data_IF_156944005555
#
_entry.id   IF_156944005555
#
_cell.length_a   1.000
_cell.length_b   1.000
_cell.length_c   1.000
_cell.angle_alpha   90.00
_cell.angle_beta   90.00
_cell.angle_gamma   90.00
#
_symmetry.space_group_name_H-M   'P 1'
#
loop_
_entity.id
_entity.type
_entity.pdbx_description
1 polymer ?
#
# COMPACT_ATOMS: atom_id res chain seq x y z
N UNK A 1 -14.46 -25.79 0.50
CA UNK A 1 -14.39 -24.58 0.97
C UNK A 1 -13.05 -23.95 0.06
N UNK A 2 -13.67 -22.76 -0.40
CA UNK A 2 -12.49 -21.73 -0.34
C UNK A 2 -12.13 -20.75 0.39
N UNK A 3 -10.92 -20.73 1.11
CA UNK A 3 -10.71 -19.97 1.98
C UNK A 3 -10.41 -18.53 1.03
N UNK A 4 -11.47 -17.84 1.73
CA UNK A 4 -10.93 -15.81 1.08
C UNK A 4 -9.97 -15.50 1.83
N UNK A 5 -8.81 -15.18 0.32
CA UNK A 5 -7.46 -14.79 1.10
C UNK A 5 -7.84 -13.05 1.25
N UNK A 6 -7.29 -12.58 2.52
CA UNK A 6 -7.03 -11.38 2.38
C UNK A 6 -5.79 -10.56 1.58
N UNK A 7 -7.40 -9.65 0.86
CA UNK A 7 -6.58 -8.86 -0.50
C UNK A 7 -5.68 -7.75 -0.25
N UNK A 8 -4.37 -7.81 -0.76
CA UNK A 8 -2.93 -6.94 -0.75
C UNK A 8 -2.64 -5.98 -1.96
N UNK A 9 -2.79 -4.78 -2.03
CA UNK A 9 -2.90 -4.19 -2.99
C UNK A 9 -1.29 -3.40 -3.25
N UNK A 10 -0.53 -3.97 -4.05
CA UNK A 10 1.06 -3.20 -4.01
C UNK A 10 1.22 -1.84 -5.44
N UNK A 11 1.27 -0.86 -5.39
CA UNK A 11 1.61 -0.31 -6.76
C UNK A 11 2.54 0.42 -6.10
N UNK A 12 3.48 0.35 -7.31
CA UNK A 12 5.00 0.74 -7.83
C UNK A 12 5.13 0.89 -9.34
N UNK A 13 5.54 1.73 -9.87
CA UNK A 13 5.81 1.65 -11.20
C UNK A 13 7.23 0.65 -11.70
N UNK A 14 8.28 0.51 -10.60
CA UNK A 14 8.93 -0.23 -10.71
C UNK A 14 8.42 -2.37 -10.59
N UNK A 15 8.63 -3.21 -11.75
CA UNK A 15 8.18 -4.48 -11.25
C UNK A 15 9.03 -5.21 -10.49
N UNK A 16 9.94 -4.67 -10.47
CA UNK A 16 11.34 -5.33 -9.36
C UNK A 16 11.12 -4.54 -7.88
N UNK A 17 10.46 -3.81 -7.88
CA UNK A 17 9.91 -3.21 -6.56
C UNK A 17 8.68 -3.88 -6.11
N UNK A 18 7.66 -4.32 -7.36
CA UNK A 18 6.17 -4.91 -6.60
C UNK A 18 7.26 -6.26 -6.31
N UNK A 19 7.85 -7.10 -7.10
CA UNK A 19 8.07 -8.69 -7.07
C UNK A 19 8.88 -8.97 -5.42
N UNK A 20 9.54 -7.78 -4.91
CA UNK A 20 10.66 -7.60 -3.77
C UNK A 20 9.25 -7.76 -3.00
N UNK A 21 8.62 -6.93 -2.78
CA UNK A 21 7.30 -6.75 -1.92
C UNK A 21 6.27 -7.72 -2.18
N UNK A 22 6.30 -8.40 -2.87
CA UNK A 22 5.23 -9.90 -3.46
C UNK A 22 5.88 -10.60 -2.25
N UNK A 23 7.42 -10.82 -2.66
CA UNK A 23 8.55 -12.01 -2.10
C UNK A 23 8.25 -11.75 -0.36
N UNK A 24 8.36 -10.42 0.57
CA UNK A 24 8.27 -10.17 1.90
C UNK A 24 6.92 -10.08 1.95
N UNK A 25 5.45 -10.02 1.64
CA UNK A 25 4.22 -10.66 1.67
C UNK A 25 4.16 -12.17 1.74
N UNK A 26 4.72 -12.90 1.05
CA UNK A 26 4.15 -14.20 0.90
C UNK A 26 5.17 -14.86 2.19
N UNK A 27 6.52 -14.40 2.83
CA UNK A 27 6.97 -15.17 3.52
C UNK A 27 6.37 -14.89 4.91
N UNK A 28 5.48 -13.70 4.66
CA UNK A 28 4.52 -13.10 6.41
C UNK A 28 2.95 -14.33 6.31
N UNK A 29 2.99 -14.90 5.08
CA UNK A 29 1.41 -15.99 5.14
C UNK A 29 1.15 -15.83 3.38
N UNK A 30 -0.54 -16.24 3.53
CA UNK A 30 -0.98 -16.20 2.25
C UNK A 30 -2.37 -15.13 2.12
N UNK A 31 -1.58 -14.41 1.01
CA UNK A 31 -2.59 -13.19 0.16
C UNK A 31 -2.77 -13.49 -1.00
N UNK A 32 -4.04 -12.30 -1.33
CA UNK A 32 -4.33 -12.43 -2.53
C UNK A 32 -3.64 -11.32 -3.20
N UNK A 33 -2.52 -11.06 -3.81
CA UNK A 33 -1.52 -9.95 -4.31
C UNK A 33 -2.22 -9.44 -5.45
N UNK A 34 -2.57 -7.89 -5.64
CA UNK A 34 -3.45 -7.32 -6.20
C UNK A 34 -2.08 -6.69 -6.59
N UNK A 35 -1.68 -6.06 -7.92
CA UNK A 35 -0.75 -4.84 -8.43
C UNK A 35 -1.30 -3.93 -9.47
N UNK A 36 -0.99 -2.66 -8.83
CA UNK A 36 -0.69 -1.13 -10.28
C UNK A 36 0.35 -0.92 -9.84
N UNK A 37 0.90 -0.01 -11.65
CA UNK A 37 1.64 0.35 -11.70
C UNK A 37 1.54 1.77 -11.85
N UNK A 38 0.96 2.51 -11.31
CA UNK A 38 0.40 4.03 -11.39
C UNK A 38 -0.83 4.02 -10.48
N UNK A 39 -0.67 5.15 -10.20
CA UNK A 39 -2.11 5.35 -9.01
C UNK A 39 -3.72 5.47 -9.30
N UNK A 40 -3.26 6.11 -10.77
CA UNK A 40 -5.11 5.82 -11.28
C UNK A 40 -5.32 4.27 -11.40
N UNK A 41 -4.38 3.36 -11.38
CA UNK A 41 -4.95 1.91 -11.71
C UNK A 41 -5.13 1.90 -10.15
N UNK A 42 -4.45 1.84 -9.37
CA UNK A 42 -4.80 1.66 -7.79
C UNK A 42 -5.62 2.46 -7.29
N UNK A 43 -6.55 3.19 -7.57
CA UNK A 43 -7.75 4.19 -7.05
C UNK A 43 -9.29 2.84 -7.64
N UNK A 44 -8.93 2.42 -9.06
CA UNK A 44 -9.89 2.07 -9.83
C UNK A 44 -10.10 0.75 -8.74
N UNK A 45 -8.28 -0.14 -8.47
CA UNK A 45 -8.65 -1.47 -8.55
C UNK A 45 -9.02 -1.37 -6.75
N UNK A 46 -8.43 -0.38 -6.17
CA UNK A 46 -9.01 -0.28 -4.82
C UNK A 46 -10.44 -0.11 -4.75
N UNK A 47 -11.13 0.73 -5.65
CA UNK A 47 -12.81 0.51 -5.66
C UNK A 47 -13.69 -0.64 -6.19
N UNK A 48 -12.47 -1.55 -6.60
CA UNK A 48 -12.98 -2.42 -7.17
C UNK A 48 -13.40 -3.66 -5.91
N UNK A 49 -12.20 -4.33 -5.77
CA UNK A 49 -11.24 -4.67 -4.96
C UNK A 49 -11.37 -5.06 -3.52
N UNK A 50 -11.30 -3.44 -3.04
CA UNK A 50 -11.55 -2.95 -1.82
C UNK A 50 -10.29 -4.32 -0.24
N UNK A 51 -9.07 -3.73 -1.01
CA UNK A 51 -8.57 -4.57 -0.40
C UNK A 51 -8.23 -4.05 0.80
N UNK A 52 -7.85 -4.78 1.92
CA UNK A 52 -7.60 -4.75 3.30
C UNK A 52 -6.14 -3.54 3.86
N UNK A 53 -5.49 -3.99 2.52
CA UNK A 53 -4.45 -2.85 2.88
C UNK A 53 -3.38 -2.68 1.59
N UNK A 54 -2.82 -1.94 1.54
CA UNK A 54 -2.21 -0.79 0.39
C UNK A 54 -1.15 -0.53 0.25
N UNK A 55 0.08 -1.04 -0.26
CA UNK A 55 1.21 -0.48 -0.26
C UNK A 55 1.56 0.76 -1.40
N UNK A 56 1.72 1.75 -1.68
CA UNK A 56 1.87 2.69 -2.49
C UNK A 56 2.86 3.37 -2.71
N UNK A 57 3.97 3.37 -3.87
CA UNK A 57 4.80 4.59 -3.68
C UNK A 57 4.30 6.01 -4.22
N UNK A 58 5.27 7.20 -3.80
CA UNK A 58 4.80 8.44 -4.31
C UNK A 58 5.18 8.42 -5.16
N UNK A 59 6.23 8.48 -6.44
CA UNK A 59 6.71 8.77 -7.57
C UNK A 59 6.57 8.02 -8.47
N UNK A 60 5.01 8.53 -9.21
CA UNK A 60 4.94 7.25 -10.10
C UNK A 60 4.48 8.45 -11.45
N UNK A 61 4.18 7.48 -12.57
CA UNK A 61 3.56 8.05 -13.50
C UNK A 61 2.03 8.37 -13.41
N UNK A 62 1.68 9.17 -14.82
CA UNK A 62 0.08 9.46 -14.38
C UNK A 62 -0.54 10.17 -13.12
N UNK A 63 -0.11 9.37 -11.95
CA UNK A 63 -0.94 10.39 -10.99
C UNK A 63 -0.06 9.43 -9.95
N UNK A 64 0.21 10.37 -8.73
CA UNK A 64 1.22 10.22 -8.17
C UNK A 64 0.88 9.36 -6.55
N UNK A 65 1.38 8.63 -5.73
CA UNK A 65 0.97 8.16 -4.85
C UNK A 65 0.11 9.50 -3.73
N UNK A 66 0.74 10.51 -3.43
CA UNK A 66 -0.32 11.25 -2.12
C UNK A 66 -1.36 11.16 -2.96
N UNK A 67 -1.84 12.10 -4.12
CA UNK A 67 -2.96 12.33 -5.03
C UNK A 67 -4.12 10.49 -4.82
N UNK A 68 -3.36 9.88 -5.23
CA UNK A 68 -4.07 8.71 -5.06
C UNK A 68 -4.53 7.89 -3.60
N UNK A 69 -3.97 8.25 -2.79
CA UNK A 69 -4.37 8.38 -1.23
C UNK A 69 -5.24 9.04 -1.01
N UNK A 70 -5.07 10.48 -0.88
CA UNK A 70 -6.48 11.52 -1.23
C UNK A 70 -7.73 10.96 -1.56
N UNK A 71 -7.60 10.63 -3.08
CA UNK A 71 -8.92 9.84 -3.66
C UNK A 71 -9.28 8.50 -2.76
N UNK A 72 -8.34 7.43 -2.90
CA UNK A 72 -9.01 6.63 -2.03
C UNK A 72 -9.32 6.92 -0.40
N UNK A 73 -9.01 7.84 0.24
CA UNK A 73 -9.70 8.11 1.63
C UNK A 73 -10.87 8.57 1.30
N UNK A 74 -11.04 9.65 0.30
CA UNK A 74 -12.30 10.42 -0.09
C UNK A 74 -13.30 9.30 0.00
N UNK A 75 -12.96 7.66 -0.84
CA UNK A 75 -13.90 7.08 -1.15
C UNK A 75 -14.34 6.29 0.34
N UNK A 76 -13.17 5.78 1.13
CA UNK A 76 -13.29 4.62 1.83
C UNK A 76 -12.33 6.04 3.29
N UNK A 77 -13.02 6.39 4.17
CA UNK A 77 -12.20 6.71 4.93
C UNK A 77 -11.31 5.84 6.20
N UNK A 78 -11.91 4.63 5.89
CA UNK A 78 -11.27 3.46 6.76
C UNK A 78 -9.98 2.69 5.97
N UNK A 79 -9.74 3.22 5.13
CA UNK A 79 -8.49 2.47 3.67
C UNK A 79 -7.16 2.59 4.34
N UNK A 80 -6.42 1.08 4.61
CA UNK A 80 -5.34 1.23 5.31
C UNK A 80 -4.15 1.35 4.19
N UNK A 81 -3.93 2.77 3.91
CA UNK A 81 -2.64 3.07 2.94
C UNK A 81 -1.34 3.41 3.54
N UNK A 82 -0.51 2.50 3.12
CA UNK A 82 1.36 2.48 3.27
C UNK A 82 2.01 3.10 2.48
N UNK A 83 2.67 3.93 2.60
CA UNK A 83 3.46 4.91 1.79
C UNK A 83 4.33 4.20 1.45
N UNK A 84 5.39 3.65 0.48
CA UNK A 84 6.39 2.68 0.51
C UNK A 84 7.15 3.46 -0.43
N UNK A 85 8.05 4.44 -0.46
CA UNK A 85 9.26 5.09 -1.29
C UNK A 85 10.87 5.50 -0.98
N UNK A 86 11.17 5.43 -1.94
CA UNK A 86 12.92 5.58 -2.10
C UNK A 86 12.66 6.96 -1.68
N UNK A 87 11.92 8.03 -1.94
CA UNK A 87 12.20 9.54 -2.65
C UNK A 87 11.50 10.44 -0.67
N UNK A 88 11.48 9.12 0.51
CA UNK A 88 11.10 9.71 1.85
C UNK A 88 11.57 10.84 2.08
N UNK A 89 11.64 12.35 1.72
CA UNK A 89 11.70 13.88 2.34
C UNK A 89 10.33 13.82 3.29
N UNK A 90 10.98 15.01 4.54
CA UNK A 90 10.49 15.62 4.85
C UNK A 90 8.72 16.02 4.76
N UNK A 91 8.96 16.88 3.70
CA UNK A 91 7.70 17.30 2.84
C UNK A 91 6.44 16.53 2.51
N UNK A 92 7.68 14.99 1.72
CA UNK A 92 6.37 14.40 1.66
C UNK A 92 5.77 13.24 2.33
N UNK A 93 6.38 13.49 3.53
CA UNK A 93 5.93 12.28 4.18
C UNK A 93 4.87 13.74 5.53
N UNK A 94 4.73 14.86 5.51
CA UNK A 94 3.87 15.47 5.71
C UNK A 94 2.64 15.72 5.01
N UNK A 95 2.95 15.48 3.81
CA UNK A 95 1.62 15.62 2.39
C UNK A 95 1.10 13.74 2.69
N UNK A 96 1.77 13.33 2.62
CA UNK A 96 0.92 11.95 2.96
C UNK A 96 0.29 11.71 4.24
N UNK A 97 0.98 12.28 5.33
CA UNK A 97 -0.20 11.99 6.90
C UNK A 97 -1.37 13.21 6.51
N UNK A 98 -1.07 14.52 5.45
CA UNK A 98 -2.09 15.07 5.10
C UNK A 98 -3.32 14.71 4.15
N UNK A 99 -2.93 13.48 3.60
CA UNK A 99 -3.85 12.58 2.71
C UNK A 99 -4.21 11.99 3.13
N UNK A 100 -4.30 11.52 4.27
CA UNK A 100 -4.79 10.22 5.64
C UNK A 100 -3.78 8.88 5.57
N UNK A 101 -3.04 8.87 4.54
CA UNK A 101 -1.92 7.89 4.61
C UNK A 101 -1.48 7.00 5.86
N UNK A 102 -1.59 5.52 5.92
CA UNK A 102 -2.06 4.85 7.58
C UNK A 102 -0.48 4.64 8.08
N UNK A 103 0.75 4.52 7.43
CA UNK A 103 1.93 4.34 7.85
C UNK A 103 3.00 4.94 6.57
N UNK A 104 3.80 4.90 7.00
CA UNK A 104 5.55 5.08 6.11
C UNK A 104 6.41 4.33 6.05
N UNK A 105 6.87 3.65 5.30
CA UNK A 105 8.11 2.87 5.22
C UNK A 105 8.96 3.56 3.86
N UNK A 106 10.44 3.64 4.40
CA UNK A 106 11.56 4.08 2.94
C UNK A 106 12.02 2.59 2.39
N UNK A 107 12.40 2.53 1.28
CA UNK A 107 13.00 1.88 0.71
C UNK A 107 14.31 1.66 0.52
N UNK A 108 15.05 0.83 0.71
CA UNK A 108 14.96 -0.50 1.10
C UNK A 108 14.41 -0.85 2.26
N UNK A 109 13.21 -1.60 2.36
CA UNK A 109 12.76 -2.30 3.33
C UNK A 109 13.41 -3.46 3.93
N UNK A 110 13.11 -3.23 5.30
CA UNK A 110 13.52 -4.56 5.83
C UNK A 110 12.07 -5.79 5.62
N UNK A 111 12.66 -7.03 6.34
CA UNK A 111 11.10 -8.05 6.26
C UNK A 111 10.39 -8.07 7.74
N UNK A 112 11.41 -7.77 8.47
CA UNK A 112 10.57 -7.06 9.72
C UNK A 112 9.31 -6.11 9.74
N UNK A 113 9.60 -4.79 8.86
CA UNK A 113 9.06 -3.68 8.94
C UNK A 113 7.72 -4.36 7.94
N UNK A 114 7.57 -5.09 6.86
CA UNK A 114 6.88 -5.59 6.14
C UNK A 114 5.73 -6.61 7.13
N UNK A 115 5.96 -7.43 7.55
CA UNK A 115 5.75 -8.22 8.58
C UNK A 115 5.06 -7.79 10.06
N UNK A 116 5.99 -6.02 10.61
CA UNK A 116 5.03 -5.87 11.60
C UNK A 116 4.03 -4.78 10.88
N UNK A 117 3.95 -4.23 9.67
CA UNK A 117 2.47 -3.48 9.48
C UNK A 117 1.57 -4.68 8.86
N UNK A 118 1.69 -5.89 8.40
CA UNK A 118 0.67 -7.31 8.32
C UNK A 118 0.12 -7.47 9.19
N UNK A 119 0.72 -7.73 10.35
CA UNK A 119 0.14 -7.92 11.59
C UNK A 119 -0.20 -6.98 12.16
N UNK A 120 -0.28 -5.43 11.78
CA UNK A 120 -1.04 -4.42 12.50
C UNK A 120 -2.36 -4.39 11.61
N UNK A 121 -2.82 -5.51 11.03
CA UNK A 121 -4.02 -5.27 9.75
C UNK A 121 -5.02 -6.14 11.25
N UNK A 122 -4.86 -6.65 11.65
CA UNK A 122 -5.89 -8.27 12.69
C UNK A 122 -5.78 -7.26 13.78
N UNK A 123 -5.02 -6.41 14.60
CA UNK A 123 -5.36 -5.62 15.79
C UNK A 123 -6.98 -4.53 14.87
N UNK A 124 -7.69 -4.92 15.27
CA UNK A 124 -9.04 -4.63 15.34
C UNK A 124 -8.77 -3.41 16.51
N UNK A 125 -9.45 -2.01 15.96
CA UNK A 125 -9.18 -0.70 17.22
C UNK A 125 -9.87 -1.02 18.19
N UNK A 126 -8.75 -1.06 19.40
CA UNK A 126 -9.34 -1.02 20.79
C UNK A 126 -9.48 0.57 20.83
#
# INVERSE_FOLDING_TARGET
MSENLTKILICDDSILMRKKLRESLNSCGSFEILEATDGEKAVKIYKEEKPALVFMDIVMPVKDGITAVSEIKEFDKKAKVVMASSSGTKEHLKKAIKAGAFEFIQKPWEQEQITRIVKNLDRKGE
#
